data_IF_284845993526
#
_entry.id   IF_284845993526
#
_cell.length_a   1.000
_cell.length_b   1.000
_cell.length_c   1.000
_cell.angle_alpha   90.00
_cell.angle_beta   90.00
_cell.angle_gamma   90.00
#
_symmetry.space_group_name_H-M   'P 1'
#
loop_
_entity.id
_entity.type
_entity.pdbx_description
1 polymer ?
#
# COMPACT_ATOMS: atom_id res chain seq x y z
N UNK A 1 -65.43 23.46 -52.67
CA UNK A 1 -65.36 22.96 -50.99
C UNK A 1 -64.60 21.38 -51.19
N UNK A 2 -64.27 20.19 -52.13
CA UNK A 2 -63.11 19.77 -52.09
C UNK A 2 -62.12 19.76 -51.93
N UNK A 3 -61.32 21.06 -52.65
CA UNK A 3 -59.90 21.65 -52.58
C UNK A 3 -59.35 21.68 -50.89
N UNK A 4 -60.54 22.84 -50.14
CA UNK A 4 -60.68 23.30 -48.70
C UNK A 4 -60.88 22.01 -47.77
N UNK A 5 -61.74 20.99 -48.42
CA UNK A 5 -61.47 19.93 -47.18
C UNK A 5 -60.25 19.12 -47.47
N UNK A 6 -59.62 18.61 -48.20
CA UNK A 6 -58.29 18.56 -48.73
C UNK A 6 -56.99 19.22 -48.08
N UNK A 7 -57.14 20.36 -47.97
CA UNK A 7 -56.14 21.31 -47.29
C UNK A 7 -56.22 21.31 -45.94
N UNK A 8 -57.27 21.22 -45.80
CA UNK A 8 -57.98 21.46 -43.89
C UNK A 8 -56.96 19.98 -43.24
N UNK A 9 -57.27 19.04 -44.29
CA UNK A 9 -56.99 17.56 -43.79
C UNK A 9 -55.37 17.49 -43.43
N UNK A 10 -55.16 18.14 -44.76
CA UNK A 10 -53.47 18.16 -44.59
C UNK A 10 -52.84 19.12 -43.76
N UNK A 11 -53.52 20.17 -43.34
CA UNK A 11 -53.01 20.66 -42.01
C UNK A 11 -53.30 20.22 -40.68
N UNK A 12 -54.13 19.53 -40.37
CA UNK A 12 -54.36 18.87 -39.34
C UNK A 12 -53.40 17.58 -39.28
N UNK A 13 -52.73 16.86 -40.55
CA UNK A 13 -51.43 16.00 -40.48
C UNK A 13 -50.11 16.64 -40.10
N UNK A 14 -50.22 17.68 -40.07
CA UNK A 14 -49.05 18.65 -40.20
C UNK A 14 -49.00 18.76 -38.46
N UNK A 15 -49.73 19.62 -38.35
CA UNK A 15 -50.07 19.79 -36.79
C UNK A 15 -50.07 18.19 -35.48
N UNK A 16 -50.23 16.94 -36.16
CA UNK A 16 -50.23 15.64 -35.57
C UNK A 16 -48.67 15.48 -35.63
N UNK A 17 -48.02 15.88 -36.18
CA UNK A 17 -46.85 15.30 -36.61
C UNK A 17 -45.66 15.82 -36.05
N UNK A 18 -46.10 17.41 -35.82
CA UNK A 18 -45.48 18.48 -34.85
C UNK A 18 -45.73 17.99 -33.02
N UNK A 19 -46.67 17.58 -33.41
CA UNK A 19 -47.37 17.72 -31.40
C UNK A 19 -46.55 16.08 -31.12
N UNK A 20 -46.85 15.04 -32.15
CA UNK A 20 -45.43 13.85 -31.69
C UNK A 20 -43.65 13.60 -31.58
N UNK A 21 -44.01 14.95 -32.63
CA UNK A 21 -42.39 15.07 -32.20
C UNK A 21 -41.90 15.66 -30.91
N UNK A 22 -42.82 16.58 -30.62
CA UNK A 22 -42.33 17.41 -29.43
C UNK A 22 -42.42 16.51 -27.88
N UNK A 23 -43.55 15.59 -28.27
CA UNK A 23 -43.39 14.61 -27.17
C UNK A 23 -42.27 13.84 -26.94
N UNK A 24 -41.84 13.70 -28.03
CA UNK A 24 -40.50 12.39 -28.31
C UNK A 24 -39.31 13.00 -27.55
N UNK A 25 -39.24 14.64 -28.12
CA UNK A 25 -38.24 15.41 -27.58
C UNK A 25 -38.74 15.20 -25.93
N UNK A 26 -39.37 15.96 -25.24
CA UNK A 26 -39.42 15.70 -23.56
C UNK A 26 -39.21 14.08 -23.05
N UNK A 27 -39.36 13.44 -23.40
CA UNK A 27 -39.09 11.92 -23.20
C UNK A 27 -37.59 11.84 -23.05
N UNK A 28 -37.16 11.93 -24.46
CA UNK A 28 -35.42 12.31 -24.18
C UNK A 28 -34.74 13.33 -23.12
N UNK A 29 -35.30 13.98 -23.19
CA UNK A 29 -34.96 14.76 -21.67
C UNK A 29 -35.01 14.18 -20.38
N UNK A 30 -36.07 13.59 -20.46
CA UNK A 30 -36.41 12.82 -19.16
C UNK A 30 -35.40 11.70 -18.80
N UNK A 31 -35.41 11.14 -20.10
CA UNK A 31 -34.15 9.80 -19.70
C UNK A 31 -32.88 10.14 -19.40
N UNK A 32 -32.31 11.37 -20.04
CA UNK A 32 -31.27 12.22 -19.10
C UNK A 32 -30.87 12.09 -17.80
N UNK A 33 -32.30 13.07 -17.50
CA UNK A 33 -32.35 13.45 -16.04
C UNK A 33 -31.79 12.17 -14.83
N UNK A 34 -32.59 11.24 -15.38
CA UNK A 34 -32.64 9.91 -14.58
C UNK A 34 -31.39 9.31 -14.77
N UNK A 35 -30.77 9.47 -15.77
CA UNK A 35 -29.32 9.02 -15.57
C UNK A 35 -28.07 9.77 -14.67
N UNK A 36 -28.27 11.29 -15.07
CA UNK A 36 -27.27 11.51 -14.28
C UNK A 36 -27.81 11.90 -12.55
N UNK A 37 -28.87 11.30 -12.27
CA UNK A 37 -29.34 11.36 -10.85
C UNK A 37 -28.66 9.21 -10.50
N UNK A 38 -28.62 8.71 -10.94
CA UNK A 38 -28.28 7.41 -10.97
C UNK A 38 -26.41 7.75 -10.92
N UNK A 39 -26.33 8.75 -11.61
CA UNK A 39 -24.51 8.71 -11.06
C UNK A 39 -24.09 9.51 -9.88
N UNK A 40 -25.34 10.18 -9.77
CA UNK A 40 -24.77 10.81 -8.38
C UNK A 40 -24.99 9.85 -7.00
N UNK A 41 -26.29 9.26 -7.32
CA UNK A 41 -26.42 8.33 -5.86
C UNK A 41 -25.26 7.14 -6.24
N UNK A 42 -24.67 6.66 -7.14
CA UNK A 42 -23.37 5.77 -7.12
C UNK A 42 -22.12 6.29 -6.39
N UNK A 43 -21.81 7.69 -6.37
CA UNK A 43 -21.19 8.23 -5.86
C UNK A 43 -20.98 8.57 -4.58
N UNK A 44 -22.63 8.80 -3.96
CA UNK A 44 -22.97 9.09 -2.62
C UNK A 44 -23.03 7.54 -1.85
N UNK A 45 -23.07 6.37 -2.49
CA UNK A 45 -23.33 5.33 -1.85
C UNK A 45 -21.90 4.99 -1.65
N UNK A 46 -20.44 5.27 -2.59
CA UNK A 46 -19.20 5.28 -2.22
C UNK A 46 -18.68 5.85 -1.09
N UNK A 47 -19.44 6.94 -0.34
CA UNK A 47 -18.96 7.93 0.73
C UNK A 47 -19.89 7.26 1.64
N UNK A 48 -20.40 5.93 2.15
CA UNK A 48 -20.97 5.96 3.35
C UNK A 48 -20.09 4.83 3.99
N UNK A 49 -19.13 5.20 5.46
CA UNK A 49 -18.54 4.48 5.75
C UNK A 49 -18.50 3.33 6.34
N UNK A 50 -18.73 2.08 6.02
CA UNK A 50 -19.11 0.95 6.55
C UNK A 50 -18.23 1.40 8.22
N UNK A 51 -18.86 1.46 9.29
CA UNK A 51 -18.22 1.31 10.56
C UNK A 51 -17.54 0.67 10.86
N UNK A 52 -16.19 0.55 10.75
CA UNK A 52 -15.11 0.44 12.01
C UNK A 52 -14.90 1.04 13.00
N UNK A 53 -16.04 0.84 14.03
CA UNK A 53 -15.84 2.44 15.46
C UNK A 53 -15.45 0.80 15.90
N UNK A 54 -13.99 0.92 16.57
CA UNK A 54 -13.20 0.26 17.90
C UNK A 54 -11.79 0.39 17.60
N UNK A 55 -11.30 1.16 17.41
CA UNK A 55 -10.41 1.80 18.24
C UNK A 55 -10.44 3.15 18.96
N UNK A 56 -10.05 3.62 19.76
CA UNK A 56 -10.48 4.88 20.69
C UNK A 56 -8.91 4.95 20.19
N UNK A 57 -8.62 6.00 19.01
CA UNK A 57 -7.55 6.90 18.82
C UNK A 57 -7.74 8.06 18.28
N UNK A 58 -8.55 8.70 18.94
CA UNK A 58 -9.60 10.24 18.52
C UNK A 58 -8.70 11.14 19.65
N UNK A 59 -7.94 11.57 19.10
CA UNK A 59 -7.60 13.37 20.06
C UNK A 59 -6.32 13.27 20.76
N UNK A 60 -5.46 12.50 21.08
CA UNK A 60 -4.40 13.31 21.80
C UNK A 60 -2.72 12.97 21.06
N UNK A 61 -2.88 12.02 20.16
CA UNK A 61 -1.85 12.08 19.62
C UNK A 61 -0.96 13.34 18.51
N UNK A 62 -2.00 13.92 18.00
CA UNK A 62 -1.26 15.26 17.33
C UNK A 62 -0.75 16.11 18.13
N UNK A 63 -0.52 16.11 19.43
CA UNK A 63 -0.06 17.09 19.97
C UNK A 63 1.82 16.68 20.81
N UNK A 64 1.71 15.15 19.40
CA UNK A 64 3.65 15.31 19.81
C UNK A 64 3.99 14.71 18.64
N UNK A 65 3.36 15.40 17.21
CA UNK A 65 3.88 15.70 15.79
C UNK A 65 5.11 16.04 15.65
N UNK A 66 6.30 15.52 15.27
CA UNK A 66 7.81 15.52 14.96
C UNK A 66 7.55 15.42 13.94
N UNK A 67 8.26 16.14 12.75
CA UNK A 67 8.49 16.08 11.57
C UNK A 67 9.59 15.29 11.40
N UNK A 68 9.97 15.91 12.41
CA UNK A 68 11.89 15.06 11.96
C UNK A 68 12.32 13.59 12.49
N UNK A 69 11.09 13.15 12.77
CA UNK A 69 10.84 11.44 12.91
C UNK A 69 10.21 10.91 12.19
N UNK A 70 10.49 9.68 11.88
CA UNK A 70 9.58 8.38 11.32
C UNK A 70 8.49 8.16 12.19
N UNK A 71 7.34 8.23 11.50
CA UNK A 71 5.67 8.22 11.57
C UNK A 71 5.10 6.16 11.45
N UNK A 72 4.83 5.83 12.22
CA UNK A 72 4.24 4.53 12.18
C UNK A 72 2.57 5.06 11.13
N UNK A 73 2.70 5.02 9.68
CA UNK A 73 1.21 4.98 9.04
C UNK A 73 0.41 4.08 9.44
N UNK A 74 0.82 2.95 9.01
CA UNK A 74 -0.10 1.37 9.26
C UNK A 74 1.08 0.47 10.35
N UNK A 75 0.54 -0.69 10.64
CA UNK A 75 1.20 -1.56 11.83
C UNK A 75 2.46 -2.16 10.49
N UNK A 76 3.67 -1.81 11.17
CA UNK A 76 5.04 -2.06 10.77
C UNK A 76 5.57 -1.36 9.55
N UNK A 77 4.53 -0.29 8.71
CA UNK A 77 5.23 0.37 7.86
C UNK A 77 5.01 1.89 8.28
N UNK A 78 6.58 2.44 8.45
CA UNK A 78 7.13 3.73 8.66
C UNK A 78 7.71 4.60 7.70
N UNK A 79 7.02 5.81 8.03
CA UNK A 79 7.30 6.83 6.44
C UNK A 79 8.61 7.99 7.53
N UNK A 80 9.75 8.36 7.05
CA UNK A 80 10.16 9.50 7.75
C UNK A 80 11.10 9.94 6.82
N UNK A 81 12.05 11.25 7.24
CA UNK A 81 13.06 12.09 6.81
C UNK A 81 14.04 10.80 7.06
N UNK A 82 15.18 11.80 6.23
CA UNK A 82 16.54 11.13 6.41
C UNK A 82 17.41 11.15 8.12
N UNK A 83 16.62 11.80 8.61
CA UNK A 83 17.11 12.24 10.09
C UNK A 83 16.72 11.06 10.89
N UNK A 84 15.68 9.60 10.76
CA UNK A 84 15.63 8.58 10.99
C UNK A 84 16.31 7.54 11.16
N UNK A 85 17.61 8.51 10.13
CA UNK A 85 18.47 6.68 10.11
C UNK A 85 20.04 7.36 10.93
N UNK A 86 19.67 8.51 11.60
CA UNK A 86 20.61 8.76 12.03
C UNK A 86 20.90 8.03 13.95
N UNK A 87 21.97 7.65 14.16
CA UNK A 87 22.30 7.06 15.77
C UNK A 87 22.99 7.64 16.70
N UNK A 88 22.58 8.68 16.95
CA UNK A 88 23.25 9.61 18.02
C UNK A 88 22.16 11.07 19.18
N UNK A 89 22.19 11.00 20.11
CA UNK A 89 21.62 11.39 21.34
C UNK A 89 21.77 13.26 20.68
N UNK A 90 21.91 13.55 19.46
CA UNK A 90 21.99 15.13 19.27
C UNK A 90 20.64 15.28 19.10
N UNK A 91 20.11 14.73 18.43
CA UNK A 91 18.62 14.80 17.74
C UNK A 91 17.23 15.12 18.88
N UNK A 92 18.05 14.63 20.65
CA UNK A 92 17.62 15.28 21.98
C UNK A 92 17.83 16.47 22.14
N UNK A 93 18.94 16.95 21.69
CA UNK A 93 19.49 18.24 22.01
C UNK A 93 18.58 19.69 21.64
N UNK A 94 18.19 19.37 20.30
CA UNK A 94 17.10 20.49 19.37
C UNK A 94 15.58 20.12 19.26
N UNK A 95 15.37 18.50 20.12
CA UNK A 95 13.60 18.32 19.68
C UNK A 95 13.53 18.40 21.63
N UNK A 96 13.43 19.79 21.96
CA UNK A 96 12.81 20.46 23.20
C UNK A 96 11.48 19.71 23.43
N UNK A 97 10.76 18.55 22.88
CA UNK A 97 9.40 18.56 22.99
C UNK A 97 9.42 16.87 22.45
N UNK A 98 10.40 15.93 22.20
CA UNK A 98 10.29 14.61 22.16
C UNK A 98 9.62 14.28 23.89
N UNK A 99 8.56 13.32 23.90
CA UNK A 99 8.87 12.92 25.29
C UNK A 99 9.85 11.63 25.49
N UNK A 100 10.35 11.44 26.23
CA UNK A 100 11.54 10.39 26.39
C UNK A 100 10.43 9.40 27.03
N UNK A 101 11.27 8.37 26.10
CA UNK A 101 10.57 6.87 26.67
C UNK A 101 10.80 6.60 27.63
N UNK A 102 9.12 5.86 28.36
CA UNK A 102 9.45 5.80 29.91
C UNK A 102 9.64 4.36 29.79
N UNK A 103 10.61 3.68 30.10
CA UNK A 103 11.27 2.52 30.14
C UNK A 103 12.87 2.48 30.27
N UNK A 104 13.14 2.75 31.48
CA UNK A 104 14.23 2.11 32.12
C UNK A 104 15.96 2.09 31.66
N UNK A 105 16.75 2.75 32.36
CA UNK A 105 17.83 2.61 32.31
C UNK A 105 18.55 3.33 31.30
N UNK A 106 18.95 4.27 30.91
CA UNK A 106 20.17 5.35 30.67
C UNK A 106 21.47 4.67 30.85
N UNK A 107 21.56 3.30 29.90
CA UNK A 107 22.98 3.85 29.45
C UNK A 107 22.70 4.81 28.74
N UNK A 108 24.31 5.12 27.83
CA UNK A 108 24.50 6.44 27.37
C UNK A 108 25.02 5.95 25.81
N UNK A 109 24.09 4.55 25.71
CA UNK A 109 23.99 4.19 24.29
C UNK A 109 22.86 5.00 23.00
N UNK A 110 23.57 5.64 22.26
CA UNK A 110 22.48 6.47 21.12
C UNK A 110 21.47 5.58 20.47
N UNK A 111 20.35 6.51 20.92
CA UNK A 111 19.49 6.00 20.26
C UNK A 111 19.01 5.84 18.64
N UNK A 112 18.84 4.73 18.10
CA UNK A 112 18.89 4.13 16.93
C UNK A 112 17.44 3.39 16.90
N UNK A 113 16.85 4.36 15.76
CA UNK A 113 15.43 4.34 15.01
C UNK A 113 15.58 2.95 14.62
N UNK A 114 16.11 2.65 13.46
CA UNK A 114 16.33 1.25 12.92
C UNK A 114 16.61 0.09 13.59
N UNK A 115 17.65 0.50 14.48
CA UNK A 115 17.68 -1.11 15.51
C UNK A 115 16.93 -1.33 16.52
N UNK A 116 16.14 0.19 16.79
CA UNK A 116 14.93 -0.15 17.99
C UNK A 116 13.64 -0.51 17.85
N UNK A 117 13.61 -0.29 16.20
CA UNK A 117 12.47 -1.02 15.45
C UNK A 117 13.17 -2.29 14.69
N UNK A 118 12.05 -3.34 14.76
CA UNK A 118 12.58 -4.31 13.96
C UNK A 118 12.38 -4.12 12.22
N UNK A 119 13.14 -3.14 11.83
CA UNK A 119 13.55 -2.59 10.66
C UNK A 119 14.31 -3.33 9.31
N UNK A 120 13.64 -4.16 8.77
CA UNK A 120 14.07 -5.01 8.14
C UNK A 120 14.26 -4.41 6.45
N UNK A 121 13.92 -3.20 6.05
CA UNK A 121 13.94 -3.10 4.58
C UNK A 121 13.50 -1.56 4.96
N UNK A 122 14.45 -0.71 3.98
CA UNK A 122 14.49 0.53 3.86
C UNK A 122 14.43 0.76 2.74
N UNK A 123 13.19 1.89 1.77
CA UNK A 123 13.58 2.19 0.60
C UNK A 123 13.74 3.74 0.41
N UNK A 124 14.61 4.59 0.17
CA UNK A 124 14.69 5.67 -0.26
C UNK A 124 14.01 5.69 -1.19
N UNK A 125 13.16 7.19 -1.10
CA UNK A 125 12.32 7.70 -2.52
C UNK A 125 12.68 9.28 -2.31
N UNK A 126 13.56 9.62 -1.73
CA UNK A 126 14.32 11.08 -2.41
C UNK A 126 15.63 10.78 -2.96
N UNK A 127 16.03 11.96 -3.15
CA UNK A 127 17.53 11.68 -4.19
C UNK A 127 18.83 10.72 -4.05
N UNK A 128 19.00 10.18 -4.77
CA UNK A 128 19.77 8.89 -4.76
C UNK A 128 20.79 9.14 -4.32
N UNK A 129 21.58 10.38 -5.19
CA UNK A 129 23.13 10.52 -4.89
C UNK A 129 23.01 11.13 -3.35
N UNK A 130 21.85 12.18 -2.76
CA UNK A 130 21.89 12.51 -1.57
C UNK A 130 21.56 11.02 -0.38
N UNK A 131 20.86 10.41 -0.79
CA UNK A 131 20.97 9.24 0.11
C UNK A 131 22.26 8.42 0.58
N UNK A 132 23.14 8.25 -0.70
CA UNK A 132 24.41 7.40 -0.52
C UNK A 132 25.45 7.84 0.19
N UNK A 133 25.55 9.36 -0.07
CA UNK A 133 25.96 10.46 0.24
C UNK A 133 25.99 10.27 2.15
N UNK A 134 24.52 10.49 2.54
CA UNK A 134 24.24 9.83 3.69
C UNK A 134 24.64 8.81 4.30
N UNK A 135 24.29 7.24 3.54
CA UNK A 135 24.91 6.51 3.77
C UNK A 135 26.43 5.94 4.32
N UNK A 136 27.23 6.62 2.91
CA UNK A 136 28.26 5.63 3.22
C UNK A 136 29.65 7.23 3.17
N UNK A 137 28.95 8.28 3.64
CA UNK A 137 29.99 9.13 4.02
C UNK A 137 29.62 9.88 6.00
N UNK A 138 28.67 9.42 6.17
CA UNK A 138 27.80 9.79 7.49
C UNK A 138 28.04 9.20 8.76
N UNK A 139 29.02 9.40 9.79
CA UNK A 139 29.36 8.53 10.76
C UNK A 139 28.40 8.16 11.67
N UNK A 140 27.50 8.90 11.62
CA UNK A 140 26.40 8.96 12.51
C UNK A 140 25.35 8.23 11.51
N UNK A 141 25.55 7.10 10.66
CA UNK A 141 24.49 6.46 10.11
C UNK A 141 25.13 4.96 10.30
N UNK A 142 24.62 4.33 11.34
CA UNK A 142 24.95 2.15 11.10
C UNK A 142 23.40 1.78 10.72
N UNK A 143 23.92 1.11 9.46
CA UNK A 143 22.64 0.26 9.25
C UNK A 143 23.49 -1.14 9.39
N UNK A 144 22.69 -2.44 10.07
CA UNK A 144 22.99 -3.19 10.09
C UNK A 144 22.74 -4.35 8.64
N UNK A 145 24.03 -5.43 8.57
CA UNK A 145 23.89 -5.93 7.03
C UNK A 145 22.61 -7.22 7.11
N UNK A 146 21.84 -7.10 8.32
CA UNK A 146 20.59 -7.99 7.54
C UNK A 146 19.69 -6.96 7.70
N UNK A 147 19.52 -5.85 7.17
CA UNK A 147 18.85 -4.72 6.84
C UNK A 147 18.48 -4.59 5.11
N UNK A 148 17.30 -4.82 4.65
CA UNK A 148 17.73 -4.29 3.26
C UNK A 148 17.52 -3.04 2.34
N UNK A 149 18.44 -2.44 1.85
CA UNK A 149 18.17 -1.28 1.65
C UNK A 149 18.33 -0.95 0.41
N UNK A 150 17.23 -0.29 -0.03
CA UNK A 150 16.95 0.17 -1.78
C UNK A 150 17.15 1.82 -1.70
N UNK A 151 17.22 1.80 -2.98
CA UNK A 151 17.01 3.31 -3.36
C UNK A 151 15.97 3.25 -4.75
N UNK A 152 14.87 4.05 -4.83
CA UNK A 152 13.22 4.16 -5.55
C UNK A 152 13.95 5.68 -5.87
N UNK A 153 14.22 5.74 -7.75
CA UNK A 153 14.78 7.20 -7.71
C UNK A 153 14.29 6.41 -9.22
N UNK A 154 13.27 6.93 -9.96
CA UNK A 154 12.76 7.18 -11.19
C UNK A 154 13.28 8.19 -12.12
N UNK A 155 13.86 9.15 -11.48
CA UNK A 155 14.98 10.13 -12.50
C UNK A 155 16.31 10.07 -12.39
N UNK A 156 17.06 9.00 -11.50
CA UNK A 156 18.17 8.67 -11.66
C UNK A 156 18.63 7.86 -12.67
N UNK A 157 19.33 8.73 -13.83
CA UNK A 157 20.00 7.42 -14.27
C UNK A 157 21.63 7.30 -14.40
N UNK A 158 22.07 6.48 -13.83
CA UNK A 158 23.15 5.87 -13.28
C UNK A 158 23.97 5.85 -14.82
N UNK A 159 23.59 5.73 -16.26
CA UNK A 159 24.25 5.90 -17.28
C UNK A 159 25.53 6.93 -17.88
N UNK A 160 24.95 8.25 -16.88
CA UNK A 160 24.47 9.53 -17.81
C UNK A 160 26.09 9.77 -17.18
N UNK A 161 27.27 10.49 -18.00
CA UNK A 161 28.54 11.24 -18.25
C UNK A 161 28.06 12.24 -17.25
N UNK A 162 27.05 12.84 -17.18
CA UNK A 162 26.94 14.13 -15.93
C UNK A 162 27.09 14.26 -14.71
N UNK A 163 27.35 12.60 -14.41
CA UNK A 163 27.27 12.41 -12.54
C UNK A 163 28.80 12.69 -12.19
N UNK A 164 29.14 13.63 -11.26
CA UNK A 164 29.65 13.78 -10.82
C UNK A 164 31.24 12.34 -10.35
N UNK A 165 32.33 12.94 -10.84
CA UNK A 165 33.51 11.72 -10.20
C UNK A 165 32.94 11.14 -8.80
N UNK A 166 32.66 12.04 -7.46
CA UNK A 166 32.11 11.59 -6.23
C UNK A 166 31.05 10.85 -6.55
N UNK A 167 29.90 10.96 -7.48
CA UNK A 167 28.61 10.00 -7.26
C UNK A 167 28.67 8.81 -8.07
N UNK A 168 30.06 9.10 -8.77
CA UNK A 168 29.96 7.39 -9.49
C UNK A 168 30.41 6.60 -8.74
N UNK A 169 31.52 7.29 -7.77
CA UNK A 169 32.21 6.52 -6.90
C UNK A 169 31.21 5.70 -5.52
N UNK A 170 30.30 6.65 -5.17
CA UNK A 170 29.30 6.46 -4.19
C UNK A 170 28.55 5.43 -4.30
N UNK A 171 27.84 5.42 -6.13
CA UNK A 171 27.14 4.44 -6.41
C UNK A 171 27.62 3.31 -6.20
N UNK A 172 28.78 3.30 -7.13
CA UNK A 172 29.57 2.01 -7.28
C UNK A 172 29.84 1.25 -5.72
N UNK A 173 30.49 1.76 -4.55
CA UNK A 173 30.22 1.05 -3.52
C UNK A 173 29.17 1.16 -2.78
N UNK A 174 28.06 1.91 -2.92
CA UNK A 174 26.62 1.37 -2.57
C UNK A 174 26.17 0.19 -3.31
N UNK A 175 26.26 0.06 -4.68
CA UNK A 175 25.86 -1.21 -5.30
C UNK A 175 26.63 -2.52 -5.32
N UNK A 176 28.06 -2.31 -4.98
CA UNK A 176 29.09 -3.30 -4.80
C UNK A 176 28.27 -4.06 -3.43
N UNK A 177 28.15 -2.78 -2.08
CA UNK A 177 27.95 -3.71 -0.86
C UNK A 177 26.59 -3.81 -0.93
N UNK A 178 25.80 -3.22 -0.74
CA UNK A 178 24.22 -3.31 -0.97
C UNK A 178 23.39 -4.86 -1.98
N UNK A 179 23.90 -4.50 -3.45
CA UNK A 179 23.65 -5.49 -4.10
C UNK A 179 24.10 -7.07 -3.40
N UNK A 180 25.50 -7.18 -2.52
CA UNK A 180 25.83 -9.01 -1.99
C UNK A 180 24.50 -9.05 -1.10
N UNK A 181 24.06 -8.04 -0.16
CA UNK A 181 23.55 -8.00 0.85
C UNK A 181 21.54 -8.33 0.34
N UNK A 182 21.06 -8.01 -0.69
CA UNK A 182 20.20 -8.26 -1.38
C UNK A 182 20.39 -9.41 -2.08
N UNK A 183 21.18 -10.40 -3.02
CA UNK A 183 21.50 -11.31 -3.32
C UNK A 183 21.20 -12.42 -2.33
N UNK A 184 22.12 -12.25 -1.23
CA UNK A 184 21.90 -12.88 -0.12
C UNK A 184 20.78 -13.46 0.40
N UNK A 185 19.81 -11.80 1.07
CA UNK A 185 18.85 -11.85 1.43
C UNK A 185 17.70 -12.80 0.52
N UNK A 186 17.51 -12.70 -1.04
CA UNK A 186 16.45 -13.29 -1.77
C UNK A 186 16.69 -14.51 -1.67
N UNK A 187 18.24 -14.51 -1.89
CA UNK A 187 18.74 -16.43 -2.20
C UNK A 187 18.20 -17.43 -1.14
N UNK A 188 18.74 -16.67 0.18
CA UNK A 188 18.49 -17.48 1.32
C UNK A 188 17.02 -17.53 2.13
N UNK A 189 15.92 -16.45 1.22
CA UNK A 189 14.37 -16.38 1.39
C UNK A 189 13.93 -17.20 0.38
N UNK A 190 13.79 -17.21 -0.61
CA UNK A 190 13.67 -18.51 -1.78
C UNK A 190 14.47 -20.03 -1.53
N UNK A 191 15.67 -20.22 -1.01
CA UNK A 191 15.92 -21.40 -0.23
C UNK A 191 15.37 -21.95 0.41
N UNK A 192 14.49 -21.07 1.47
CA UNK A 192 14.12 -21.12 2.78
C UNK A 192 12.81 -21.96 2.68
N UNK A 193 12.27 -21.12 1.67
CA UNK A 193 10.38 -20.54 0.95
C UNK A 193 10.36 -20.95 -0.49
N UNK A 194 10.68 -22.36 -0.83
CA UNK A 194 10.96 -23.12 -2.43
C UNK A 194 9.41 -22.38 -3.01
N UNK A 195 8.36 -22.76 -1.86
CA UNK A 195 7.04 -21.88 -2.45
C UNK A 195 6.52 -20.57 -2.49
N UNK A 196 7.12 -19.76 -2.14
CA UNK A 196 7.29 -18.36 -2.13
C UNK A 196 6.34 -17.58 -3.08
N UNK A 197 6.66 -18.18 -4.09
CA UNK A 197 6.10 -17.32 -5.95
C UNK A 197 4.28 -17.81 -5.67
N UNK A 198 4.18 -18.88 -4.93
CA UNK A 198 2.47 -19.42 -4.84
C UNK A 198 2.06 -18.97 -3.53
N UNK A 199 2.85 -17.77 -2.65
CA UNK A 199 2.47 -17.30 -1.91
C UNK A 199 1.82 -15.93 -2.10
N UNK A 200 1.96 -15.77 -3.19
CA UNK A 200 1.78 -13.87 -3.56
C UNK A 200 0.79 -13.75 -5.60
N UNK A 201 0.73 -13.18 -5.90
CA UNK A 201 -0.16 -12.66 -6.70
C UNK A 201 0.95 -12.15 -7.80
N UNK A 202 1.23 -12.75 -9.00
CA UNK A 202 1.97 -12.47 -10.26
C UNK A 202 1.57 -10.94 -10.43
N UNK A 203 2.76 -10.62 -10.90
CA UNK A 203 2.99 -9.12 -11.43
C UNK A 203 2.28 -8.87 -12.79
N UNK A 204 1.44 -7.97 -13.45
CA UNK A 204 1.14 -7.51 -14.54
C UNK A 204 1.92 -8.00 -15.16
N UNK A 205 1.31 -8.59 -16.74
CA UNK A 205 1.87 -8.69 -17.97
C UNK A 205 3.21 -10.01 -17.81
N UNK A 206 3.12 -10.90 -16.88
CA UNK A 206 3.79 -11.45 -16.53
C UNK A 206 4.97 -11.67 -16.28
N UNK A 207 5.25 -10.11 -15.86
CA UNK A 207 6.58 -10.10 -14.84
C UNK A 207 7.01 -10.62 -13.76
N UNK A 208 8.57 -10.81 -13.47
CA UNK A 208 8.71 -11.50 -12.24
C UNK A 208 9.34 -10.62 -11.21
N UNK A 209 8.75 -10.99 -10.14
CA UNK A 209 9.41 -10.58 -8.63
C UNK A 209 11.42 -10.65 -9.04
N UNK A 210 12.03 -9.75 -9.75
CA UNK A 210 13.56 -9.82 -9.47
C UNK A 210 13.56 -8.56 -8.90
N UNK A 211 14.20 -8.14 -7.85
CA UNK A 211 15.00 -6.78 -8.27
C UNK A 211 16.87 -7.38 -8.31
N UNK A 212 17.42 -6.69 -9.01
CA UNK A 212 18.85 -7.41 -9.34
C UNK A 212 19.48 -6.46 -8.98
N UNK A 213 18.99 -5.19 -8.67
CA UNK A 213 20.04 -4.11 -8.07
C UNK A 213 19.27 -3.05 -7.09
N UNK A 214 20.10 -2.84 -6.10
CA UNK A 214 19.18 -2.04 -4.79
C UNK A 214 19.26 -0.78 -4.85
N UNK A 215 19.33 -0.40 -6.40
CA UNK A 215 18.86 1.21 -7.11
C UNK A 215 18.10 0.48 -7.97
N UNK A 216 16.74 0.85 -7.98
CA UNK A 216 15.48 1.19 -8.77
C UNK A 216 15.31 2.03 -9.89
N UNK A 217 15.56 2.30 -11.01
CA UNK A 217 15.54 2.86 -11.73
C UNK A 217 14.32 2.17 -12.62
N UNK A 218 14.03 3.31 -13.81
CA UNK A 218 13.43 3.35 -14.96
C UNK A 218 11.82 3.78 -14.46
N UNK A 219 11.14 4.31 -15.91
CA UNK A 219 10.29 5.38 -15.99
C UNK A 219 8.56 4.86 -15.72
N UNK A 220 8.84 3.20 -15.66
CA UNK A 220 7.29 2.35 -15.15
C UNK A 220 7.49 2.51 -13.39
N UNK A 221 7.12 3.51 -12.84
CA UNK A 221 6.80 3.78 -12.10
C UNK A 221 5.25 2.45 -11.09
N UNK A 222 4.27 2.22 -12.03
CA UNK A 222 3.52 1.34 -11.50
C UNK A 222 4.54 0.20 -11.56
N UNK A 223 5.23 -0.50 -12.30
CA UNK A 223 5.48 -2.08 -12.01
C UNK A 223 6.59 -1.67 -10.85
N UNK A 224 7.14 -0.86 -10.47
CA UNK A 224 7.96 -0.49 -9.39
C UNK A 224 7.55 -0.96 -8.00
N UNK A 225 6.44 -0.16 -7.94
CA UNK A 225 5.54 -0.11 -6.97
C UNK A 225 5.04 -1.53 -6.47
N UNK A 226 4.32 -2.30 -7.93
CA UNK A 226 4.03 -3.52 -7.78
C UNK A 226 5.26 -4.61 -7.44
N UNK A 227 6.25 -4.82 -7.84
CA UNK A 227 7.34 -5.35 -7.16
C UNK A 227 7.97 -4.95 -6.05
N UNK A 228 8.18 -3.49 -4.92
CA UNK A 228 8.43 -3.34 -4.11
C UNK A 228 7.81 -3.74 -3.21
N UNK A 229 6.14 -3.76 -3.53
CA UNK A 229 4.58 -4.11 -2.35
C UNK A 229 4.61 -5.83 -2.43
N UNK A 230 5.03 -6.11 -3.26
CA UNK A 230 5.25 -7.79 -3.89
C UNK A 230 6.10 -8.27 -2.47
N UNK A 231 7.14 -7.57 -3.01
CA UNK A 231 8.36 -7.83 -2.26
C UNK A 231 8.14 -7.76 -0.57
N UNK A 232 7.70 -6.67 0.02
CA UNK A 232 7.12 -6.15 1.35
C UNK A 232 6.57 -7.07 1.87
N UNK A 233 5.15 -7.67 1.39
CA UNK A 233 4.52 -8.58 1.28
C UNK A 233 4.57 -9.73 1.61
N UNK A 234 5.43 -10.34 0.39
CA UNK A 234 6.20 -11.89 0.82
C UNK A 234 6.80 -11.50 1.81
N UNK A 235 7.47 -10.99 2.46
CA UNK A 235 8.52 -10.90 3.56
C UNK A 235 7.80 -10.62 4.89
N UNK A 236 6.60 -9.81 4.40
CA UNK A 236 5.64 -9.92 5.65
C UNK A 236 4.63 -11.04 6.12
N UNK A 237 4.54 -11.72 5.54
CA UNK A 237 3.92 -13.01 5.18
C UNK A 237 4.86 -14.11 6.24
N UNK A 238 5.89 -14.12 6.35
CA UNK A 238 7.06 -15.13 6.66
C UNK A 238 7.55 -14.67 8.31
N UNK A 239 7.68 -13.31 8.24
CA UNK A 239 7.95 -12.38 9.34
C UNK A 239 6.92 -11.64 9.78
N UNK A 240 6.30 -11.63 10.32
CA UNK A 240 4.86 -10.74 10.86
C UNK A 240 5.77 -9.30 11.41
N UNK A 241 6.28 -9.41 12.22
CA UNK A 241 7.05 -8.88 13.11
C UNK A 241 7.77 -7.72 12.17
N UNK A 242 8.06 -8.16 10.77
CA UNK A 242 8.98 -7.08 9.96
C UNK A 242 8.49 -5.80 9.75
N UNK A 243 9.51 -4.79 10.17
CA UNK A 243 8.92 -3.48 9.58
C UNK A 243 9.28 -2.51 8.61
N UNK A 244 9.05 -2.04 7.68
CA UNK A 244 9.45 -1.52 6.46
C UNK A 244 9.59 0.43 7.04
N UNK A 245 10.79 1.05 6.50
CA UNK A 245 10.67 2.84 6.70
C UNK A 245 11.22 3.11 5.21
N UNK A 246 10.25 3.75 5.05
CA UNK A 246 10.50 4.48 3.05
C UNK A 246 10.77 5.89 4.10
N UNK A 247 11.34 6.46 3.40
CA UNK A 247 12.45 7.47 3.54
C UNK A 247 12.74 8.37 2.30
N UNK A 248 12.34 10.21 2.93
CA UNK A 248 13.00 10.42 1.91
C UNK A 248 13.74 12.15 2.43
N UNK A 249 14.33 12.72 1.85
CA UNK A 249 14.78 13.89 2.78
C UNK A 249 14.11 14.48 3.81
N UNK A 250 13.07 15.40 3.73
CA UNK A 250 12.63 15.99 4.65
C UNK A 250 11.07 14.97 5.24
N UNK A 251 10.72 13.64 4.73
CA UNK A 251 10.05 12.85 5.22
C UNK A 251 8.26 13.31 4.39
N UNK A 252 8.50 14.29 3.26
CA UNK A 252 7.22 14.40 2.77
C UNK A 252 7.36 14.44 1.24
N UNK A 253 8.72 13.95 1.07
CA UNK A 253 8.68 13.52 -0.21
C UNK A 253 7.36 13.01 -1.11
N UNK A 254 6.65 13.81 -2.35
CA UNK A 254 5.80 12.96 -3.25
C UNK A 254 6.14 11.51 -3.53
N UNK A 255 7.13 11.04 -3.93
CA UNK A 255 7.18 9.51 -4.22
C UNK A 255 6.99 8.34 -2.94
N UNK A 256 7.41 9.13 -2.17
CA UNK A 256 7.52 8.15 -0.45
C UNK A 256 6.22 8.20 -0.43
N UNK A 257 5.15 9.00 -0.33
CA UNK A 257 3.85 9.15 -0.16
C UNK A 257 3.00 8.43 -1.24
N UNK A 258 3.48 8.75 -2.43
CA UNK A 258 3.09 7.72 -3.67
C UNK A 258 2.97 6.03 -3.25
N UNK A 259 4.58 6.04 -3.19
CA UNK A 259 4.97 4.20 -2.51
C UNK A 259 3.74 3.58 -1.38
N UNK A 260 3.67 4.67 0.07
CA UNK A 260 2.66 4.59 0.95
C UNK A 260 1.44 4.06 0.49
N UNK A 261 0.58 4.88 -0.35
CA UNK A 261 -0.63 4.88 -0.86
C UNK A 261 -0.53 3.33 -2.00
N UNK A 262 0.42 3.10 -2.23
CA UNK A 262 0.53 2.06 -3.31
C UNK A 262 0.32 1.41 -2.06
N UNK A 263 1.14 1.03 -1.19
CA UNK A 263 1.19 -0.10 -0.07
C UNK A 263 -0.34 -0.28 0.44
N UNK A 264 -0.99 0.85 0.64
CA UNK A 264 -2.42 0.81 1.31
C UNK A 264 -3.82 0.37 0.26
N UNK A 265 -3.34 0.97 -0.89
CA UNK A 265 -3.94 0.83 -1.73
C UNK A 265 -4.15 -1.15 -1.89
N UNK A 266 -2.69 -2.23 -2.28
CA UNK A 266 -2.83 -3.19 -2.06
C UNK A 266 -3.06 -3.71 -0.78
N UNK A 267 -2.65 -3.75 0.82
CA UNK A 267 -2.80 -4.46 1.96
C UNK A 267 -4.04 -3.81 1.92
N UNK A 268 -4.73 -3.09 2.16
CA UNK A 268 -5.67 -2.55 2.88
C UNK A 268 -7.03 -2.01 2.16
N UNK A 269 -6.83 -2.38 0.59
CA UNK A 269 -8.11 -2.29 -0.34
C UNK A 269 -8.50 -0.34 -0.61
N UNK A 270 -8.27 0.22 0.21
CA UNK A 270 -7.88 1.65 0.16
C UNK A 270 -7.91 2.69 -1.20
N UNK A 271 -8.61 3.57 -1.39
CA UNK A 271 -8.57 4.09 -2.92
C UNK A 271 -7.77 5.03 -2.31
N UNK A 272 -7.06 5.68 -3.24
CA UNK A 272 -6.33 7.25 -3.42
C UNK A 272 -6.35 8.12 -1.74
N UNK A 273 -8.08 8.68 -2.30
CA UNK A 273 -8.62 9.42 -0.88
C UNK A 273 -8.39 8.76 0.31
N UNK A 274 -8.56 7.66 0.62
CA UNK A 274 -8.55 7.16 2.18
C UNK A 274 -7.08 6.82 2.00
N UNK A 275 -6.32 6.55 1.44
CA UNK A 275 -4.62 6.26 1.39
C UNK A 275 -4.29 7.78 2.18
N UNK A 276 -4.19 8.25 1.48
CA UNK A 276 -3.96 9.75 1.54
C UNK A 276 -4.04 10.16 2.65
N UNK A 277 -5.51 9.91 3.29
CA UNK A 277 -6.23 10.83 5.05
C UNK A 277 -5.42 10.11 5.96
N UNK A 278 -5.18 8.86 5.92
CA UNK A 278 -4.46 8.14 6.83
C UNK A 278 -3.23 8.72 6.99
N UNK A 279 -2.44 8.82 5.69
CA UNK A 279 -1.54 9.10 5.73
C UNK A 279 -1.06 10.79 6.46
N UNK A 280 -1.92 11.54 5.91
CA UNK A 280 -1.98 12.96 6.49
C UNK A 280 -2.70 13.28 8.03
N UNK A 281 -3.11 11.95 8.28
CA UNK A 281 -3.82 12.02 9.88
C UNK A 281 -2.33 11.71 10.97
N UNK A 282 -1.30 10.61 10.42
CA UNK A 282 -0.16 10.49 11.21
C UNK A 282 0.69 11.21 10.21
N UNK A 283 0.72 12.02 9.85
CA UNK A 283 1.80 12.73 8.80
C UNK A 283 1.42 14.59 8.67
N UNK A 284 0.77 15.26 9.46
CA UNK A 284 0.54 16.39 8.54
C UNK A 284 0.84 17.21 7.82
N UNK A 285 2.39 16.87 8.13
CA UNK A 285 3.33 17.86 7.18
C UNK A 285 3.45 17.37 5.71
N UNK A 286 2.69 16.17 5.45
CA UNK A 286 2.67 15.76 4.11
C UNK A 286 1.17 16.63 3.19
N UNK A 287 1.94 16.92 2.05
CA UNK A 287 1.33 17.54 1.25
C UNK A 287 0.18 16.59 0.56
N UNK A 288 -0.92 17.31 0.00
CA UNK A 288 -1.29 16.14 -1.47
C UNK A 288 0.02 16.56 -2.65
N UNK A 289 -0.20 15.29 -3.44
CA UNK A 289 -0.39 15.54 -4.74
C UNK A 289 -0.61 16.10 -5.49
N UNK A 290 -0.66 17.09 -6.44
CA UNK A 290 -0.92 18.07 -7.46
C UNK A 290 -0.71 17.91 -8.74
N UNK A 291 -1.76 17.90 -9.53
CA UNK A 291 -1.75 17.50 -10.97
C UNK A 291 -0.94 18.95 -11.74
N UNK A 292 -0.55 19.55 -10.99
CA UNK A 292 0.36 21.33 -11.76
C UNK A 292 2.02 20.91 -11.53
N UNK A 293 1.83 19.77 -10.84
CA UNK A 293 3.70 19.13 -10.77
C UNK A 293 3.87 17.94 -11.58
N UNK A 294 4.75 18.21 -12.58
CA UNK A 294 4.88 16.93 -13.12
C UNK A 294 5.09 15.71 -12.69
N UNK A 295 5.78 16.13 -11.41
CA UNK A 295 6.14 14.37 -10.68
C UNK A 295 4.79 14.27 -9.94
N UNK A 296 4.10 14.83 -9.29
CA UNK A 296 3.01 14.63 -9.08
C UNK A 296 2.15 13.93 -9.45
N UNK A 297 1.81 14.29 -11.18
CA UNK A 297 1.10 13.58 -12.02
C UNK A 297 1.43 12.46 -12.60
N UNK A 298 2.73 12.62 -12.65
CA UNK A 298 3.20 11.04 -12.99
C UNK A 298 3.02 10.30 -11.78
N UNK A 299 3.51 10.76 -10.88
CA UNK A 299 2.68 9.04 -9.13
C UNK A 299 1.54 8.96 -9.58
N UNK A 300 0.78 9.91 -9.36
CA UNK A 300 -0.80 9.84 -9.92
C UNK A 300 -1.10 8.99 -10.87
N UNK A 301 -1.11 9.12 -11.83
CA UNK A 301 -1.50 8.44 -13.44
C UNK A 301 -0.98 6.95 -12.98
N UNK A 302 0.23 6.74 -12.15
CA UNK A 302 0.89 5.39 -12.25
C UNK A 302 -0.13 4.63 -11.00
N UNK A 303 0.19 5.37 -9.65
CA UNK A 303 -0.93 5.10 -9.20
C UNK A 303 -2.64 4.63 -9.25
N UNK A 304 -2.96 5.67 -10.36
CA UNK A 304 -4.57 4.98 -10.90
C UNK A 304 -4.26 3.37 -11.50
N UNK A 305 -3.30 3.53 -12.55
CA UNK A 305 -3.11 2.24 -13.30
C UNK A 305 -2.64 0.97 -12.30
N UNK A 306 -1.92 1.37 -11.55
CA UNK A 306 -1.77 0.41 -10.02
C UNK A 306 -2.88 -0.09 -9.99
N UNK A 307 -3.49 0.54 -8.77
CA UNK A 307 -4.73 0.65 -8.25
C UNK A 307 -6.05 -0.44 -9.03
N UNK A 308 -6.39 -0.02 -10.65
CA UNK A 308 -6.88 -1.17 -11.69
C UNK A 308 -6.44 -2.34 -12.09
N UNK A 309 -4.88 -2.30 -12.24
CA UNK A 309 -4.54 -3.26 -12.69
C UNK A 309 -4.97 -4.30 -11.36
N UNK A 310 -4.30 -4.00 -10.01
CA UNK A 310 -4.20 -4.73 -8.61
C UNK A 310 -5.71 -5.41 -8.16
N UNK A 311 -6.49 -4.57 -8.36
CA UNK A 311 -7.84 -4.95 -7.92
C UNK A 311 -8.37 -6.22 -9.17
N UNK A 312 -7.60 -5.79 -10.67
CA UNK A 312 -8.02 -7.26 -11.68
C UNK A 312 -7.53 -8.79 -11.33
N UNK A 313 -6.26 -8.29 -11.05
CA UNK A 313 -4.98 -9.59 -10.36
C UNK A 313 -5.60 -10.52 -9.20
N UNK A 314 -6.22 -9.90 -7.90
CA UNK A 314 -6.47 -10.19 -6.98
C UNK A 314 -7.99 -10.58 -6.78
N UNK A 315 -8.64 -10.25 -8.30
CA UNK A 315 -10.23 -10.78 -8.83
C UNK A 315 -10.18 -12.43 -9.37
N UNK A 316 -9.25 -12.39 -10.10
CA UNK A 316 -8.63 -13.65 -10.96
C UNK A 316 -8.23 -14.63 -9.56
N UNK A 317 -7.85 -14.46 -8.75
CA UNK A 317 -7.18 -15.10 -7.90
C UNK A 317 -7.44 -14.74 -6.36
N UNK A 318 -8.68 -14.80 -6.25
CA UNK A 318 -9.07 -14.27 -4.62
C UNK A 318 -8.62 -15.68 -3.70
N UNK A 319 -7.51 -16.85 -3.90
CA UNK A 319 -7.51 -17.28 -2.83
C UNK A 319 -5.89 -17.21 -2.63
N UNK A 320 -5.42 -16.61 -3.53
CA UNK A 320 -3.57 -15.97 -3.25
C UNK A 320 -3.64 -14.91 -2.51
N UNK A 321 -2.97 -14.44 -1.81
CA UNK A 321 -3.09 -13.71 -0.41
C UNK A 321 -3.44 -12.36 -0.36
N UNK A 322 -5.05 -12.52 0.39
CA UNK A 322 -5.58 -11.93 1.53
C UNK A 322 -5.98 -12.50 2.29
N UNK A 323 -5.11 -13.58 3.10
CA UNK A 323 -5.78 -14.27 4.01
C UNK A 323 -5.23 -13.52 4.99
N UNK A 324 -6.18 -11.98 5.55
CA UNK A 324 -6.24 -11.52 6.74
C UNK A 324 -6.98 -12.22 7.24
N UNK A 325 -5.38 -12.55 8.47
CA UNK A 325 -5.89 -12.38 9.97
C UNK A 325 -6.74 -13.60 10.11
N UNK A 326 -6.65 -14.99 9.99
CA UNK A 326 -7.34 -15.60 10.77
C UNK A 326 -6.67 -15.48 12.24
N UNK A 327 -6.57 -14.89 12.95
CA UNK A 327 -7.01 -15.11 14.59
C UNK A 327 -7.11 -16.34 14.52
N UNK A 328 -6.11 -17.76 15.02
CA UNK A 328 -6.87 -18.42 16.14
C UNK A 328 -6.87 -18.00 17.21
N UNK A 329 -7.98 -17.79 17.79
CA UNK A 329 -8.23 -16.99 19.07
C UNK A 329 -7.96 -18.61 19.33
N UNK A 330 -7.17 -18.78 20.24
CA UNK A 330 -6.66 -19.45 20.49
C UNK A 330 -7.73 -20.46 21.96
N UNK A 331 -8.76 -21.41 21.57
CA UNK A 331 -8.87 -22.32 21.93
C UNK A 331 -7.92 -23.10 22.43
N UNK A 332 -7.80 -22.95 23.97
CA UNK A 332 -6.72 -23.91 24.59
C UNK A 332 -7.39 -24.92 24.92
N UNK A 333 -7.15 -26.42 24.25
CA UNK A 333 -7.43 -27.64 24.77
C UNK A 333 -5.86 -28.37 24.69
N UNK A 334 -5.37 -28.39 25.76
CA UNK A 334 -4.18 -29.64 25.89
C UNK A 334 -4.77 -31.03 25.98
N UNK A 335 -3.48 -31.94 25.26
CA UNK A 335 -3.86 -33.18 25.82
C UNK A 335 -3.28 -34.13 24.81
N UNK A 336 -2.14 -34.58 24.43
CA UNK A 336 -1.59 -35.93 24.44
C UNK A 336 -1.72 -36.54 23.26
N UNK A 337 -0.62 -36.92 22.65
CA UNK A 337 -0.59 -38.73 22.46
C UNK A 337 0.29 -39.20 20.92
N UNK A 338 1.76 -39.14 20.43
CA UNK A 338 2.09 -40.00 19.64
C UNK A 338 1.29 -40.88 18.57
N UNK A 339 2.51 -40.64 17.63
CA UNK A 339 2.85 -41.83 16.47
C UNK A 339 2.08 -42.12 15.32
N UNK A 340 2.47 -41.96 14.10
CA UNK A 340 2.91 -43.00 13.05
C UNK A 340 1.96 -43.46 12.01
N UNK A 341 2.61 -42.91 11.01
CA UNK A 341 2.22 -43.63 9.36
C UNK A 341 1.24 -44.37 9.10
N UNK A 342 1.69 -44.14 7.40
CA UNK A 342 0.62 -44.68 6.30
C UNK A 342 -0.78 -44.30 5.98
N UNK A 343 -0.81 -44.64 4.97
CA UNK A 343 -1.67 -44.18 3.27
C UNK A 343 -2.79 -45.37 3.89
N UNK A 344 -3.84 -44.84 2.82
CA UNK A 344 -4.76 -46.24 2.02
C UNK A 344 -5.49 -45.32 1.44
N UNK A 345 -5.96 -45.05 0.13
CA UNK A 345 -7.51 -44.88 -0.23
C UNK A 345 -8.55 -45.32 0.08
N UNK A 346 -9.67 -44.88 0.29
CA UNK A 346 -11.10 -45.93 -0.44
C UNK A 346 -12.01 -44.45 -0.80
N UNK A 347 -12.99 -44.73 -1.73
CA UNK A 347 -14.05 -44.10 -2.46
C UNK A 347 -15.06 -44.37 -1.80
N UNK A 348 -16.23 -43.31 -1.76
CA UNK A 348 -17.68 -43.76 -1.86
C UNK A 348 -18.55 -43.13 -0.79
N UNK A 349 -19.58 -42.48 -1.45
CA UNK A 349 -20.30 -42.55 -0.29
C UNK A 349 -21.80 -41.09 -0.49
N UNK A 350 -22.42 -41.38 -1.08
CA UNK A 350 -23.77 -40.25 -1.43
C UNK A 350 -24.74 -40.01 -0.67
N UNK A 351 -25.28 -39.18 -0.44
CA UNK A 351 -26.42 -38.71 0.34
C UNK A 351 -26.44 -37.51 1.04
N UNK A 352 -27.24 -36.73 0.58
CA UNK A 352 -28.03 -35.28 1.64
C UNK A 352 -29.06 -35.65 2.57
N UNK A 353 -29.12 -34.43 3.01
CA UNK A 353 -30.23 -34.23 4.20
C UNK A 353 -29.84 -33.08 4.72
N UNK A 354 -30.92 -31.90 4.41
CA UNK A 354 -30.94 -30.65 5.04
C UNK A 354 -31.50 -31.46 6.66
N UNK A 355 -30.61 -30.77 7.90
CA UNK A 355 -31.07 -30.29 8.90
C UNK A 355 -30.83 -28.70 9.70
N UNK A 356 -31.67 -28.45 9.78
CA UNK A 356 -31.40 -26.69 10.53
C UNK A 356 -31.78 -27.25 11.86
N UNK A 357 -30.78 -27.18 12.88
CA UNK A 357 -30.60 -27.03 14.33
C UNK A 357 -30.65 -25.85 15.25
N UNK A 358 -31.51 -25.30 15.15
CA UNK A 358 -32.07 -24.25 16.57
C UNK A 358 -32.17 -24.80 17.70
N UNK A 359 -30.85 -24.33 18.36
CA UNK A 359 -31.03 -24.37 19.76
C UNK A 359 -29.44 -23.95 20.44
N UNK A 360 -29.42 -23.31 21.71
CA UNK A 360 -30.25 -22.96 22.22
C UNK A 360 -29.77 -22.38 23.79
N UNK A 361 -29.94 -21.40 24.91
CA UNK A 361 -28.95 -20.56 25.82
C UNK A 361 -28.50 -22.11 26.81
N UNK A 362 -27.36 -21.80 26.58
CA UNK A 362 -26.70 -22.41 28.41
C UNK A 362 -26.24 -21.51 29.56
N UNK A 363 -26.61 -21.20 30.28
CA UNK A 363 -26.30 -20.81 31.23
C UNK A 363 -24.80 -20.92 31.88
N UNK A 364 -24.19 -19.92 32.20
CA UNK A 364 -23.37 -20.18 32.94
C UNK A 364 -23.56 -21.29 34.94
N UNK A 365 -22.81 -22.38 35.16
CA UNK A 365 -22.71 -22.23 36.67
C UNK A 365 -21.12 -22.12 36.60
N UNK A 366 -20.79 -21.22 37.79
CA UNK A 366 -19.70 -20.94 38.80
C UNK A 366 -19.79 -22.36 39.31
N UNK A 367 -18.37 -23.08 39.44
CA UNK A 367 -17.74 -23.28 40.56
C UNK A 367 -15.92 -23.31 40.15
#
# INVERSE_FOLDING_TARGET
MFQQQQQDQQQLQQQQLQQQQQQQQQQQQQQQQQQQQQQQQQQQNYLQPRNFHNYNATFNESMFFNPDTAQEICPGIWLGPYTSLLTTPQVINNLHYAPQPQTQSATAEGYNFVSNNNIKIIVNCGSTLKFLDLIENSPYVSISSDVLVLSLDPSFDAGTAALPQQGQELMQRFTRDYSKILHNYMNSFYFSNPNANNLIHNLPSNHHLSIDSPIITGSNLKLQFFKLIRLISLFKLINYDLQCLFVSEDGNGSLSTGLTIAYLMDCYRYNYHNSFKLIYERRPTIRQLQLNYYDDLLIMENLKKFYGENIELKRENPNLLMNGCKRSMGTGEDGSGSSAAAAVDDENGNGGGDEIMVGGDRKRKLH
#
